data_IF_093520958996
#
_entry.id   IF_093520958996
#
_cell.length_a   1.000
_cell.length_b   1.000
_cell.length_c   1.000
_cell.angle_alpha   90.00
_cell.angle_beta   90.00
_cell.angle_gamma   90.00
#
_symmetry.space_group_name_H-M   'P 1'
#
loop_
_entity.id
_entity.type
_entity.pdbx_description
1 polymer ?
#
# COMPACT_ATOMS: atom_id res chain seq x y z
N UNK A 1 24.43 -16.47 -3.53
CA UNK A 1 24.67 -15.12 -3.98
C UNK A 1 22.52 -14.76 -4.17
N UNK A 2 22.37 -14.02 -3.55
CA UNK A 2 20.91 -13.43 -3.27
C UNK A 2 21.02 -12.46 -4.54
N UNK A 3 20.29 -12.92 -5.94
CA UNK A 3 20.50 -11.97 -7.47
C UNK A 3 19.40 -10.60 -6.65
N UNK A 4 18.68 -9.79 -5.80
CA UNK A 4 17.87 -9.00 -5.25
C UNK A 4 18.54 -8.80 -3.78
N UNK A 5 18.80 -7.33 -4.51
CA UNK A 5 19.15 -6.52 -2.76
C UNK A 5 17.20 -6.56 -2.15
N UNK A 6 16.94 -7.13 -0.65
CA UNK A 6 15.73 -6.86 -0.27
C UNK A 6 15.83 -5.18 0.23
N UNK A 7 14.33 -4.99 0.50
CA UNK A 7 14.31 -3.45 1.23
C UNK A 7 14.90 -3.85 2.73
N UNK A 8 15.25 -3.17 3.73
CA UNK A 8 15.72 -2.94 4.87
C UNK A 8 14.72 -2.08 5.20
N UNK A 9 14.86 -2.48 7.07
CA UNK A 9 13.73 -1.60 7.71
C UNK A 9 13.89 -0.79 7.35
N UNK A 10 14.92 0.33 7.41
CA UNK A 10 14.76 1.75 7.10
C UNK A 10 14.57 2.14 5.59
N UNK A 11 14.85 1.42 4.81
CA UNK A 11 14.27 1.56 3.14
C UNK A 11 12.37 1.48 3.46
N UNK A 12 11.67 0.62 4.58
CA UNK A 12 10.11 0.80 4.53
C UNK A 12 10.25 1.67 5.18
N UNK A 13 10.51 2.24 6.26
CA UNK A 13 10.11 3.41 7.03
C UNK A 13 9.83 4.42 6.25
N UNK A 14 11.18 4.87 5.49
CA UNK A 14 11.05 5.50 4.21
C UNK A 14 9.77 5.79 3.44
N UNK A 15 9.18 4.71 3.13
CA UNK A 15 8.34 4.08 1.80
C UNK A 15 7.04 4.82 2.43
N UNK A 16 7.10 4.70 4.01
CA UNK A 16 5.71 4.62 5.08
C UNK A 16 5.66 6.02 5.01
N UNK A 17 6.68 6.61 5.72
CA UNK A 17 6.99 8.27 5.57
C UNK A 17 6.54 9.12 4.16
N UNK A 18 6.99 8.47 3.44
CA UNK A 18 6.98 8.83 1.61
C UNK A 18 5.01 8.98 1.36
N UNK A 19 4.65 7.94 1.97
CA UNK A 19 3.31 7.52 1.41
C UNK A 19 2.56 8.64 1.80
N UNK A 20 2.60 8.60 3.52
CA UNK A 20 1.72 9.45 4.78
C UNK A 20 1.92 11.14 3.60
N UNK A 21 3.16 11.56 3.34
CA UNK A 21 3.25 12.71 2.60
C UNK A 21 2.76 12.61 0.92
N UNK A 22 2.15 11.73 0.76
CA UNK A 22 1.70 11.87 -0.88
C UNK A 22 2.57 12.06 -1.83
N UNK A 23 3.95 11.25 -1.55
CA UNK A 23 5.06 11.32 -2.52
C UNK A 23 4.54 10.33 -3.04
N UNK A 24 5.28 10.73 -4.82
CA UNK A 24 4.68 9.37 -5.90
C UNK A 24 5.99 8.43 -5.63
N UNK A 25 5.88 7.33 -6.09
CA UNK A 25 6.62 5.94 -6.05
C UNK A 25 7.66 6.33 -6.74
N UNK A 26 7.99 6.71 -7.21
CA UNK A 26 9.43 7.46 -8.37
C UNK A 26 10.35 8.43 -7.46
N UNK A 27 9.36 9.53 -6.97
CA UNK A 27 10.35 10.68 -5.90
C UNK A 27 10.59 9.71 -4.71
N UNK A 28 10.16 8.68 -4.01
CA UNK A 28 9.93 7.40 -2.91
C UNK A 28 11.67 6.63 -3.47
N UNK A 29 11.58 6.02 -4.61
CA UNK A 29 12.63 5.42 -5.02
C UNK A 29 13.92 5.89 -5.20
N UNK A 30 13.48 7.09 -5.84
CA UNK A 30 14.75 8.06 -6.11
C UNK A 30 15.78 8.65 -4.67
N UNK A 31 14.56 8.65 -3.46
CA UNK A 31 15.26 9.18 -2.44
C UNK A 31 15.79 7.82 -1.65
N UNK A 32 15.40 6.55 -2.16
CA UNK A 32 15.84 5.45 -1.09
C UNK A 32 17.16 4.50 -1.88
N UNK A 33 17.38 5.17 -3.54
CA UNK A 33 17.89 4.30 -4.47
C UNK A 33 17.58 3.05 -5.05
N UNK A 34 16.04 3.31 -4.98
CA UNK A 34 15.39 1.96 -5.32
C UNK A 34 14.40 2.30 -6.81
N UNK A 35 13.89 1.12 -8.08
CA UNK A 35 13.29 1.17 -9.11
C UNK A 35 11.77 1.86 -8.04
N UNK A 36 10.97 2.31 -8.94
CA UNK A 36 9.39 2.65 -8.38
C UNK A 36 8.43 1.42 -8.43
N UNK A 37 9.15 0.57 -9.22
CA UNK A 37 7.99 -0.99 -9.21
C UNK A 37 8.65 -1.85 -7.86
N UNK A 38 9.52 -1.39 -7.45
CA UNK A 38 10.22 -1.94 -5.91
C UNK A 38 9.47 -1.79 -4.99
N UNK A 39 9.05 -0.26 -5.19
CA UNK A 39 8.30 0.83 -3.95
C UNK A 39 6.61 -0.14 -3.98
N UNK A 40 6.09 -0.08 -5.40
CA UNK A 40 4.95 -0.67 -5.86
C UNK A 40 4.78 -1.90 -5.23
N UNK A 41 5.87 -2.75 -5.71
CA UNK A 41 5.52 -4.48 -4.91
C UNK A 41 5.60 -4.60 -3.54
N UNK A 42 6.65 -3.62 -2.74
CA UNK A 42 6.42 -4.06 -1.56
C UNK A 42 5.26 -3.42 -0.60
N UNK A 43 4.66 -2.17 -1.60
CA UNK A 43 3.30 -1.48 -0.78
C UNK A 43 2.05 -2.22 -1.41
N UNK A 44 2.01 -3.02 -2.66
CA UNK A 44 1.06 -4.21 -2.71
C UNK A 44 1.24 -5.28 -1.49
N UNK A 45 2.57 -6.00 -1.67
CA UNK A 45 2.81 -6.95 -0.38
C UNK A 45 2.28 -6.61 1.13
N UNK A 46 2.13 -5.42 1.46
CA UNK A 46 2.00 -4.93 2.63
C UNK A 46 -0.14 -4.14 2.73
N UNK A 47 -0.13 -4.09 1.63
CA UNK A 47 -1.24 -3.18 1.26
C UNK A 47 -2.75 -4.59 2.71
N UNK A 48 -3.21 -3.45 3.34
CA UNK A 48 -4.56 -3.78 4.44
C UNK A 48 -6.01 -3.48 3.84
N UNK A 49 -6.45 -4.34 3.91
CA UNK A 49 -7.44 -3.73 3.14
C UNK A 49 -8.33 -4.07 4.28
N UNK A 50 -9.13 -2.50 4.73
CA UNK A 50 -10.07 -2.55 5.64
C UNK A 50 -11.67 -2.43 5.53
N UNK A 51 -12.22 -3.26 6.00
CA UNK A 51 -13.44 -3.35 5.71
C UNK A 51 -14.53 -2.23 6.54
N UNK A 52 -14.82 -1.17 5.88
CA UNK A 52 -15.35 0.07 5.80
C UNK A 52 -16.67 0.56 5.08
N UNK A 53 -17.36 0.43 5.88
CA UNK A 53 -18.68 1.73 4.97
C UNK A 53 -19.03 2.80 4.93
N UNK A 54 -19.89 2.94 4.12
CA UNK A 54 -19.90 4.63 3.83
C UNK A 54 -20.17 5.60 5.01
N UNK A 55 -19.79 6.84 5.05
CA UNK A 55 -20.16 7.26 6.38
C UNK A 55 -21.80 7.02 6.59
N UNK A 56 -21.64 7.10 7.96
CA UNK A 56 -22.99 6.69 9.13
C UNK A 56 -23.49 5.00 8.85
N UNK A 57 -23.04 4.46 7.82
CA UNK A 57 -23.14 2.93 7.44
C UNK A 57 -22.21 1.75 7.89
N UNK A 58 -22.46 1.32 8.58
CA UNK A 58 -21.85 -0.74 8.39
C UNK A 58 -21.17 -0.76 7.26
N UNK A 59 -20.28 -1.45 7.17
CA UNK A 59 -19.69 -2.67 6.02
C UNK A 59 -20.49 -3.50 5.84
N UNK A 60 -21.44 -3.94 4.42
CA UNK A 60 -21.92 -4.68 3.95
C UNK A 60 -21.40 -5.32 2.67
N UNK A 61 -20.54 -6.55 2.81
CA UNK A 61 -20.21 -7.23 1.74
C UNK A 61 -20.85 -8.22 1.02
N UNK A 62 -22.31 -8.44 1.14
CA UNK A 62 -23.61 -9.17 1.05
C UNK A 62 -23.73 -8.79 -0.47
N UNK A 63 -23.57 -9.84 -1.34
CA UNK A 63 -23.62 -10.14 -2.59
C UNK A 63 -25.44 -9.48 -3.34
N UNK A 64 -26.58 -9.62 -2.51
CA UNK A 64 -27.82 -9.57 -2.38
C UNK A 64 -27.91 -8.44 -1.58
N UNK A 65 -26.88 -7.17 -1.32
CA UNK A 65 -27.45 -5.85 -0.46
C UNK A 65 -28.59 -4.95 -1.21
N UNK A 66 -28.41 -4.91 -2.64
CA UNK A 66 -29.55 -4.22 -3.29
C UNK A 66 -30.71 -4.74 -3.59
N UNK A 67 -30.98 -5.83 -3.15
CA UNK A 67 -32.35 -6.90 -3.78
C UNK A 67 -32.51 -7.62 -2.92
N UNK A 68 -32.19 -7.75 -1.55
CA UNK A 68 -32.86 -8.57 -0.29
C UNK A 68 -34.08 -8.13 -0.05
N UNK A 69 -35.19 -8.56 -0.11
CA UNK A 69 -36.61 -8.27 0.55
C UNK A 69 -36.47 -8.64 1.67
#
# INVERSE_FOLDING_TARGET
>A
MTKYKQLTLDDRLLIEAGLKEGNSFRDIGERIGKDCSTISKEVRSHLVFKKSGAYGRPFNDCINRKGCL
#
